data_IF_886805118998
#
_entry.id   IF_886805118998
#
_cell.length_a   1.000
_cell.length_b   1.000
_cell.length_c   1.000
_cell.angle_alpha   90.00
_cell.angle_beta   90.00
_cell.angle_gamma   90.00
#
_symmetry.space_group_name_H-M   'P 1'
#
loop_
_entity.id
_entity.type
_entity.pdbx_description
1 polymer ?
#
# COMPACT_ATOMS: atom_id res chain seq x y z
N UNK A 1 20.07 13.12 23.45
CA UNK A 1 19.52 11.85 24.33
C UNK A 1 18.18 11.82 24.04
N UNK A 2 17.13 12.47 23.28
CA UNK A 2 15.60 11.92 23.22
C UNK A 2 15.87 11.28 21.64
N UNK A 3 15.24 10.49 21.71
CA UNK A 3 14.99 9.71 20.39
C UNK A 3 16.33 8.66 20.63
N UNK A 4 16.57 8.14 21.67
CA UNK A 4 17.74 7.22 21.74
C UNK A 4 17.51 5.74 22.84
N UNK A 5 17.94 5.37 23.31
CA UNK A 5 17.58 4.05 24.11
C UNK A 5 19.02 4.50 24.76
N UNK A 6 18.25 4.50 26.22
CA UNK A 6 19.37 5.29 27.11
C UNK A 6 19.86 3.91 28.17
N UNK A 7 20.35 3.89 29.71
CA UNK A 7 20.55 3.01 30.83
C UNK A 7 20.77 4.34 31.77
N UNK A 8 19.77 4.21 32.79
CA UNK A 8 19.44 4.92 33.84
C UNK A 8 19.37 4.77 35.13
N UNK A 9 19.74 5.63 36.19
CA UNK A 9 19.60 5.09 37.60
C UNK A 9 18.22 5.39 38.19
N UNK A 10 17.40 4.65 38.98
CA UNK A 10 16.13 5.00 39.44
C UNK A 10 16.26 5.80 40.83
N UNK A 11 16.04 6.89 40.43
CA UNK A 11 16.47 8.08 41.79
C UNK A 11 15.09 8.35 43.21
N UNK A 12 13.78 8.03 42.33
CA UNK A 12 12.55 8.24 42.80
C UNK A 12 11.54 7.49 42.28
N UNK A 13 10.88 7.59 43.25
CA UNK A 13 9.56 6.05 42.66
C UNK A 13 8.30 7.12 43.78
N UNK A 14 6.75 6.32 42.94
CA UNK A 14 5.73 7.16 43.65
C UNK A 14 4.57 5.46 43.03
N UNK A 15 3.39 6.09 43.58
CA UNK A 15 2.61 4.31 43.38
C UNK A 15 2.41 4.42 42.06
N UNK A 16 2.74 5.27 41.00
CA UNK A 16 2.53 4.90 39.09
C UNK A 16 3.73 4.75 38.13
N UNK A 17 4.89 5.52 38.87
CA UNK A 17 6.03 5.96 38.13
C UNK A 17 7.48 5.18 38.85
N UNK A 18 8.11 5.61 37.84
CA UNK A 18 10.22 5.44 39.00
C UNK A 18 10.50 6.55 38.21
N UNK A 19 11.46 7.40 38.57
CA UNK A 19 12.13 8.73 38.41
C UNK A 19 13.62 8.13 38.39
N UNK A 20 13.58 8.04 36.58
CA UNK A 20 15.14 7.45 36.28
C UNK A 20 16.11 8.49 36.02
N UNK A 21 17.06 8.84 36.32
CA UNK A 21 17.79 9.94 36.46
C UNK A 21 19.14 9.50 35.60
N UNK A 22 19.23 10.39 34.05
CA UNK A 22 20.27 10.10 32.99
C UNK A 22 21.38 11.36 32.97
N UNK A 23 22.59 11.61 32.71
CA UNK A 23 23.28 12.36 32.94
C UNK A 23 22.80 13.73 33.68
N UNK A 24 22.30 13.90 34.79
CA UNK A 24 21.53 14.43 35.41
C UNK A 24 20.04 15.18 35.21
N UNK A 25 19.45 14.45 34.37
CA UNK A 25 17.94 14.72 33.75
C UNK A 25 17.10 13.63 33.94
N UNK A 26 15.94 14.05 34.75
CA UNK A 26 14.62 12.98 34.98
C UNK A 26 14.05 12.78 34.14
N UNK A 27 13.48 11.12 34.16
CA UNK A 27 12.36 10.52 33.25
C UNK A 27 11.91 9.90 33.86
N UNK A 28 10.29 10.47 33.62
CA UNK A 28 9.26 9.68 34.22
C UNK A 28 9.33 8.18 33.45
N UNK A 29 9.38 7.09 34.08
CA UNK A 29 9.00 5.26 33.69
C UNK A 29 7.99 4.87 34.32
N UNK A 30 6.58 4.81 33.96
CA UNK A 30 5.07 4.33 34.26
C UNK A 30 5.92 2.56 34.62
N UNK A 31 4.88 2.25 35.89
CA UNK A 31 5.17 1.09 36.43
C UNK A 31 4.34 -0.30 35.62
N UNK A 32 3.27 0.66 34.88
CA UNK A 32 2.82 -0.48 33.73
C UNK A 32 3.37 -1.10 32.66
N UNK A 33 4.99 0.03 32.52
CA UNK A 33 5.47 -0.51 31.42
C UNK A 33 6.67 -1.82 31.57
N UNK A 34 6.33 -2.20 33.16
CA UNK A 34 7.66 -2.71 33.63
C UNK A 34 6.85 -4.26 33.60
N UNK A 35 7.81 -5.15 33.42
CA UNK A 35 6.85 -6.62 32.99
C UNK A 35 7.18 -6.77 34.64
N UNK A 36 6.48 -7.92 35.05
CA UNK A 36 6.24 -8.36 36.35
C UNK A 36 6.95 -9.46 36.88
N UNK A 37 7.85 -9.42 35.95
CA UNK A 37 9.59 -10.85 36.16
C UNK A 37 10.66 -9.39 36.82
N UNK A 38 10.28 -8.53 36.06
CA UNK A 38 10.97 -7.17 36.87
C UNK A 38 10.39 -6.49 38.28
N UNK A 39 11.30 -6.41 39.05
CA UNK A 39 11.14 -5.72 40.09
C UNK A 39 11.71 -4.70 40.86
N UNK A 40 12.04 -3.61 40.25
CA UNK A 40 13.06 -2.92 40.01
C UNK A 40 13.13 -1.94 41.13
N UNK A 41 13.69 -1.71 42.13
CA UNK A 41 14.41 -0.58 43.09
C UNK A 41 15.10 0.46 43.43
N UNK A 42 14.95 1.87 44.09
CA UNK A 42 15.44 2.26 44.14
C UNK A 42 16.88 2.14 44.36
N UNK A 43 17.84 3.10 43.18
CA UNK A 43 19.19 2.79 43.22
C UNK A 43 19.81 1.73 41.93
N UNK A 44 18.83 0.90 41.46
CA UNK A 44 18.73 -0.02 40.15
C UNK A 44 19.01 1.04 39.18
N UNK A 45 19.92 0.13 37.85
CA UNK A 45 19.83 0.93 36.75
C UNK A 45 19.01 -0.24 35.58
N UNK A 46 18.21 0.81 34.72
CA UNK A 46 16.95 0.38 33.67
C UNK A 46 17.06 1.10 33.08
N UNK A 47 17.25 0.09 31.16
CA UNK A 47 17.30 1.16 30.55
C UNK A 47 15.82 1.10 29.70
N UNK A 48 16.12 2.10 28.61
CA UNK A 48 14.26 2.00 28.04
C UNK A 48 15.00 3.49 27.22
N UNK A 49 13.68 3.39 26.06
CA UNK A 49 13.77 4.69 24.97
C UNK A 49 13.14 5.78 25.57
N UNK A 50 14.10 7.10 24.94
CA UNK A 50 13.75 8.53 26.00
C UNK A 50 13.53 8.98 24.91
N UNK A 51 12.23 10.04 25.00
CA UNK A 51 11.38 10.73 24.47
C UNK A 51 10.73 12.08 25.33
N UNK A 52 9.93 12.82 24.90
CA UNK A 52 8.83 13.48 24.87
C UNK A 52 7.58 13.45 24.73
N UNK A 53 6.59 13.69 26.02
CA UNK A 53 5.22 13.16 25.44
C UNK A 53 4.27 14.41 24.92
N UNK A 54 3.32 14.03 24.74
CA UNK A 54 2.40 15.15 24.13
C UNK A 54 2.19 16.80 25.04
N UNK A 55 2.78 16.36 26.24
CA UNK A 55 2.65 17.64 27.07
C UNK A 55 4.33 18.15 27.31
N UNK A 56 5.62 17.73 26.59
CA UNK A 56 6.84 18.04 26.99
C UNK A 56 7.22 17.31 28.29
N UNK A 57 6.93 16.73 29.20
CA UNK A 57 7.57 16.16 30.00
C UNK A 57 8.55 15.13 29.39
N UNK A 58 9.13 14.66 30.04
CA UNK A 58 10.12 13.63 29.74
C UNK A 58 10.09 12.32 30.51
N UNK A 59 9.66 11.52 29.51
CA UNK A 59 9.26 10.02 29.52
C UNK A 59 10.87 9.11 29.04
N UNK A 60 10.39 7.79 29.56
CA UNK A 60 11.22 6.77 29.56
C UNK A 60 10.62 5.07 29.46
N UNK A 61 10.32 4.82 28.28
CA UNK A 61 9.64 3.65 28.13
C UNK A 61 10.33 2.58 28.04
N UNK A 62 10.13 1.39 28.38
CA UNK A 62 10.52 -0.10 28.03
C UNK A 62 10.10 -0.12 26.65
N UNK A 63 8.92 -0.10 26.17
CA UNK A 63 8.25 -0.22 24.87
C UNK A 63 9.44 0.11 23.66
N UNK A 64 9.81 -0.76 22.60
CA UNK A 64 10.68 -0.17 21.73
C UNK A 64 9.85 0.38 20.67
N UNK A 65 10.15 1.77 20.00
CA UNK A 65 9.85 2.21 19.29
C UNK A 65 10.18 0.94 17.63
N UNK A 66 8.88 0.79 16.80
CA UNK A 66 9.44 0.13 15.96
C UNK A 66 10.58 1.13 14.74
N UNK A 67 10.70 2.56 15.21
CA UNK A 67 11.70 3.08 14.29
C UNK A 67 12.34 4.07 15.36
N UNK A 68 13.64 3.73 15.26
CA UNK A 68 14.82 4.67 15.71
C UNK A 68 15.91 5.21 15.05
N UNK A 69 16.44 5.81 15.52
CA UNK A 69 17.80 6.78 15.30
C UNK A 69 18.74 5.93 13.80
N UNK A 70 18.59 4.37 14.20
CA UNK A 70 19.69 3.72 13.51
C UNK A 70 18.88 3.01 13.02
N UNK A 71 17.47 3.01 12.95
CA UNK A 71 16.37 1.51 12.49
C UNK A 71 15.49 2.33 11.83
N UNK A 72 15.38 2.05 10.26
CA UNK A 72 14.32 2.56 10.06
C UNK A 72 12.59 0.93 10.40
N UNK A 73 11.64 1.97 10.35
CA UNK A 73 10.19 1.00 10.76
C UNK A 73 9.12 1.40 9.59
N UNK A 74 8.40 0.12 9.81
CA UNK A 74 6.85 0.96 8.99
C UNK A 74 6.02 1.26 10.09
N UNK A 75 5.80 2.36 10.05
CA UNK A 75 4.68 3.50 11.14
C UNK A 75 3.45 3.69 10.33
N UNK A 76 2.33 3.92 10.94
CA UNK A 76 0.93 3.71 10.56
C UNK A 76 0.91 5.36 10.65
N UNK A 77 0.11 5.86 9.60
CA UNK A 77 0.10 7.52 9.64
C UNK A 77 -1.32 7.71 10.42
N UNK A 78 -1.50 8.54 11.92
CA UNK A 78 -2.51 8.97 12.37
C UNK A 78 -3.07 10.22 12.16
N UNK A 79 -2.64 11.01 12.15
CA UNK A 79 -3.18 12.59 11.31
C UNK A 79 -2.17 13.10 10.29
N UNK A 80 -2.67 14.03 9.29
CA UNK A 80 -2.58 14.74 8.89
C UNK A 80 -2.38 16.03 9.05
N UNK A 81 -1.87 17.09 9.31
CA UNK A 81 -1.92 18.40 9.58
C UNK A 81 -1.31 19.12 8.24
N UNK A 82 -2.16 19.66 7.72
CA UNK A 82 -1.60 20.82 5.96
C UNK A 82 -0.91 21.75 6.16
N UNK A 83 -0.46 22.39 7.35
CA UNK A 83 0.04 23.04 7.60
C UNK A 83 1.31 22.76 8.67
N UNK A 84 1.87 21.69 9.20
CA UNK A 84 2.64 21.43 9.81
C UNK A 84 3.60 19.69 8.77
N UNK A 85 2.60 18.80 9.16
CA UNK A 85 3.31 17.59 8.43
C UNK A 85 2.24 16.09 8.66
N UNK A 86 3.10 15.21 8.81
CA UNK A 86 2.07 13.90 8.75
C UNK A 86 2.34 13.65 10.18
N UNK A 87 1.39 12.80 10.86
CA UNK A 87 2.14 12.28 12.27
C UNK A 87 2.09 10.93 11.74
N UNK A 88 2.75 9.93 12.73
CA UNK A 88 2.84 8.49 12.72
C UNK A 88 2.97 7.80 13.90
N UNK A 89 2.77 6.48 14.11
CA UNK A 89 2.42 5.89 15.21
C UNK A 89 3.85 4.98 15.12
N UNK A 90 4.92 5.32 16.03
CA UNK A 90 5.97 4.23 15.80
C UNK A 90 6.10 3.48 17.19
N UNK A 91 4.89 3.22 17.99
CA UNK A 91 4.66 2.55 18.85
C UNK A 91 5.35 3.22 20.35
N UNK A 92 4.91 4.59 20.60
CA UNK A 92 5.49 5.02 21.55
C UNK A 92 3.72 5.50 22.42
N UNK A 93 4.13 4.97 23.96
CA UNK A 93 2.75 5.08 24.26
C UNK A 93 1.56 5.82 24.34
N UNK A 94 2.26 7.17 24.05
CA UNK A 94 0.95 8.44 24.02
C UNK A 94 1.93 9.32 23.11
N UNK A 95 2.76 9.15 22.08
CA UNK A 95 2.92 10.41 21.47
C UNK A 95 3.40 9.70 19.66
N UNK A 96 2.44 10.19 18.94
CA UNK A 96 2.81 10.04 17.85
C UNK A 96 3.92 11.16 17.19
N UNK A 97 4.63 10.73 16.12
CA UNK A 97 5.93 11.75 15.87
C UNK A 97 5.95 12.34 14.45
N UNK A 98 6.19 13.55 14.06
CA UNK A 98 5.41 14.11 13.13
C UNK A 98 6.44 13.94 11.79
N UNK A 99 6.19 13.70 10.73
CA UNK A 99 6.81 14.04 9.54
C UNK A 99 6.93 15.58 9.11
N UNK A 100 7.69 16.19 8.63
CA UNK A 100 7.90 17.52 8.20
C UNK A 100 7.27 17.49 6.85
N UNK A 101 6.19 18.53 6.72
CA UNK A 101 5.55 18.92 5.40
C UNK A 101 6.64 19.02 4.13
N UNK A 102 8.10 19.70 4.76
CA UNK A 102 9.20 19.58 3.93
C UNK A 102 9.85 18.41 3.37
N UNK A 103 9.26 17.36 4.49
CA UNK A 103 9.76 16.33 3.68
C UNK A 103 8.55 15.30 2.27
N UNK A 104 7.29 15.66 2.76
CA UNK A 104 6.60 15.18 1.50
C UNK A 104 6.25 15.99 0.76
N UNK A 105 5.31 15.02 -0.52
CA UNK A 105 5.35 15.75 -1.95
C UNK A 105 4.53 16.70 -2.07
N UNK A 106 5.13 17.44 -2.78
CA UNK A 106 4.76 18.88 -2.86
C UNK A 106 2.88 19.42 -3.21
N UNK A 107 2.57 18.67 -4.46
CA UNK A 107 1.24 17.84 -4.25
C UNK A 107 0.32 17.09 -3.53
N UNK A 108 -0.52 18.45 -2.51
CA UNK A 108 -0.83 17.73 -1.32
C UNK A 108 -2.18 16.46 -1.68
N UNK A 109 -2.17 16.53 -2.64
CA UNK A 109 -3.05 14.96 -3.43
C UNK A 109 -2.64 13.68 -3.07
N UNK A 110 -1.27 13.84 -3.08
CA UNK A 110 -0.29 12.61 -2.74
C UNK A 110 0.32 12.66 -1.81
N UNK A 111 -0.01 13.50 -0.42
CA UNK A 111 0.59 13.11 0.48
C UNK A 111 -0.29 11.64 1.25
N UNK A 112 0.06 11.40 2.37
CA UNK A 112 -0.67 10.14 3.01
C UNK A 112 -1.90 10.75 3.46
N UNK A 113 -2.38 9.70 3.70
CA UNK A 113 -3.77 9.99 4.87
C UNK A 113 -3.42 8.52 6.10
N UNK A 114 -4.61 8.95 6.62
CA UNK A 114 -4.67 7.86 8.28
C UNK A 114 -4.70 6.54 7.33
N UNK A 115 -4.23 5.65 8.07
CA UNK A 115 -3.85 4.50 7.77
C UNK A 115 -3.01 4.29 6.91
N UNK A 116 -2.30 4.75 5.95
CA UNK A 116 -1.59 4.56 5.17
C UNK A 116 -0.24 4.55 6.07
N UNK A 117 1.06 3.46 5.00
CA UNK A 117 2.10 3.25 6.24
C UNK A 117 3.40 3.99 5.52
N UNK A 118 4.14 3.84 5.93
CA UNK A 118 5.49 4.77 5.93
C UNK A 118 6.70 4.47 6.20
N UNK A 119 7.39 3.88 6.12
CA UNK A 119 9.36 3.31 6.36
C UNK A 119 9.80 4.54 6.40
N UNK A 120 9.86 4.72 8.21
CA UNK A 120 10.84 5.92 8.57
C UNK A 120 11.63 5.75 9.61
N UNK A 121 12.68 6.71 9.78
CA UNK A 121 13.73 6.29 10.94
C UNK A 121 13.35 7.92 11.49
N UNK A 122 14.46 7.66 12.73
CA UNK A 122 14.02 8.99 13.76
C UNK A 122 15.37 9.68 13.66
N UNK A 123 15.01 10.93 13.78
CA UNK A 123 16.18 12.14 13.95
C UNK A 123 16.09 13.13 15.06
N UNK A 124 17.09 13.79 15.81
CA UNK A 124 16.37 15.30 16.72
C UNK A 124 17.09 16.21 16.29
N UNK A 125 16.38 17.14 16.26
CA UNK A 125 16.74 18.49 16.19
C UNK A 125 17.20 19.14 17.38
N UNK A 126 18.35 20.36 16.75
CA UNK A 126 19.00 21.11 17.64
C UNK A 126 18.27 22.18 18.95
N UNK A 127 16.79 21.64 18.87
CA UNK A 127 15.84 21.41 20.08
C UNK A 127 15.60 20.66 20.74
N UNK A 128 16.13 19.46 20.35
CA UNK A 128 16.17 18.14 21.07
C UNK A 128 14.51 17.19 20.44
N UNK A 129 14.09 18.14 19.88
CA UNK A 129 12.72 17.34 19.27
C UNK A 129 12.69 16.18 18.21
N UNK A 130 12.06 15.30 18.43
CA UNK A 130 11.90 13.53 17.73
C UNK A 130 11.12 14.16 16.69
N UNK A 131 11.53 13.72 15.28
CA UNK A 131 11.21 14.28 14.23
C UNK A 131 11.23 12.95 13.37
N UNK A 132 10.41 11.82 12.98
CA UNK A 132 10.61 10.92 11.76
C UNK A 132 10.99 11.58 10.32
N UNK A 133 11.47 10.90 9.93
CA UNK A 133 12.22 10.85 8.24
C UNK A 133 12.27 9.71 7.93
N UNK A 134 11.19 9.89 6.40
CA UNK A 134 11.35 9.34 5.28
C UNK A 134 12.40 8.20 4.92
N UNK A 135 12.21 7.13 4.74
CA UNK A 135 13.26 5.99 4.00
C UNK A 135 13.35 6.60 2.38
N UNK A 136 14.43 6.89 1.95
CA UNK A 136 15.13 7.48 0.69
C UNK A 136 15.19 6.05 -0.23
N UNK A 137 15.56 6.27 -1.75
CA UNK A 137 14.92 5.18 -2.63
C UNK A 137 16.47 4.41 -2.52
N UNK A 138 16.85 4.91 -1.90
CA UNK A 138 18.74 3.88 -1.81
C UNK A 138 18.10 2.74 -0.54
N UNK A 139 17.54 3.25 0.09
CA UNK A 139 16.95 2.09 1.41
C UNK A 139 16.17 1.46 0.72
N UNK A 140 14.82 1.69 0.15
CA UNK A 140 14.24 0.83 -0.83
C UNK A 140 15.35 -0.54 -1.69
N UNK A 141 16.37 -0.06 -2.34
CA UNK A 141 17.08 -0.70 -3.27
C UNK A 141 17.34 -1.45 -2.18
N UNK A 142 18.53 -1.37 -1.07
CA UNK A 142 18.81 -2.28 -0.10
C UNK A 142 17.68 -3.40 0.48
N UNK A 143 16.88 -3.03 0.56
CA UNK A 143 15.62 -3.80 0.91
C UNK A 143 14.77 -4.63 -0.15
N UNK A 144 15.34 -4.47 -1.42
CA UNK A 144 14.66 -5.41 -2.74
C UNK A 144 15.09 -6.43 -2.63
N UNK A 145 14.06 -7.42 -3.04
CA UNK A 145 14.31 -8.86 -3.02
C UNK A 145 14.02 -8.60 -5.07
N UNK A 146 15.17 -10.10 -5.72
CA UNK A 146 14.80 -10.04 -6.74
C UNK A 146 13.90 -10.94 -6.95
N UNK A 147 12.66 -10.43 -8.13
CA UNK A 147 11.51 -11.29 -8.79
C UNK A 147 12.08 -12.44 -9.75
N UNK A 148 11.28 -13.40 -9.64
CA UNK A 148 10.85 -14.57 -10.85
C UNK A 148 10.41 -13.84 -12.08
N UNK A 149 11.40 -14.61 -12.65
CA UNK A 149 10.97 -14.10 -14.33
C UNK A 149 8.93 -14.12 -15.19
N UNK A 150 8.83 -15.00 -13.98
CA UNK A 150 7.30 -15.33 -14.74
C UNK A 150 6.54 -14.17 -14.34
N UNK A 151 6.61 -12.77 -13.72
CA UNK A 151 5.75 -11.94 -13.12
C UNK A 151 4.95 -11.16 -13.76
N UNK A 152 4.70 -11.37 -15.31
CA UNK A 152 3.32 -10.80 -16.16
C UNK A 152 2.25 -11.24 -15.72
N UNK A 153 1.27 -10.58 -15.37
CA UNK A 153 -0.48 -10.34 -14.95
C UNK A 153 -0.60 -10.90 -14.15
N UNK A 154 0.90 -11.31 -13.24
CA UNK A 154 0.20 -11.55 -11.60
C UNK A 154 -0.23 -10.49 -10.74
N UNK A 155 -1.72 -10.50 -10.21
CA UNK A 155 -1.81 -9.61 -8.78
C UNK A 155 -0.80 -9.72 -7.74
N UNK A 156 -0.41 -8.15 -7.58
CA UNK A 156 0.31 -7.66 -6.85
C UNK A 156 0.11 -6.85 -5.84
N UNK A 157 0.65 -7.01 -4.66
CA UNK A 157 0.12 -6.26 -3.34
C UNK A 157 1.15 -5.37 -2.84
N UNK A 158 1.40 -4.45 -2.53
CA UNK A 158 2.45 -3.19 -1.96
C UNK A 158 1.70 -2.26 -1.33
N UNK A 159 3.10 -1.35 -0.94
CA UNK A 159 2.87 0.27 -0.47
C UNK A 159 4.05 0.97 -1.14
N UNK A 160 3.17 2.10 -1.33
CA UNK A 160 3.62 3.54 -2.05
C UNK A 160 4.43 4.02 -1.71
N UNK A 161 5.63 3.69 -1.82
CA UNK A 161 7.05 4.39 -1.49
C UNK A 161 7.65 5.73 -1.70
N UNK A 162 7.24 5.67 -2.74
CA UNK A 162 7.31 7.35 -3.56
C UNK A 162 6.08 7.89 -4.54
N UNK A 163 5.69 9.22 -4.70
CA UNK A 163 4.51 10.02 -5.26
C UNK A 163 5.31 10.75 -6.08
N UNK A 164 4.83 10.75 -7.38
CA UNK A 164 5.93 12.00 -8.34
C UNK A 164 5.36 12.44 -9.27
N UNK A 165 5.45 13.36 -10.73
CA UNK A 165 4.71 13.42 -11.13
C UNK A 165 4.85 12.28 -12.76
N UNK A 166 6.58 11.47 -12.79
CA UNK A 166 6.75 10.76 -13.08
C UNK A 166 6.04 9.32 -12.99
N UNK A 167 5.76 8.74 -12.11
CA UNK A 167 4.82 8.58 -11.57
C UNK A 167 4.75 8.11 -9.50
N UNK A 168 4.67 6.45 -9.36
CA UNK A 168 4.15 6.11 -8.58
C UNK A 168 5.00 4.86 -8.48
N UNK A 169 5.95 5.11 -6.94
CA UNK A 169 7.02 3.73 -6.95
C UNK A 169 6.71 2.82 -5.71
N UNK A 170 6.59 1.52 -6.01
CA UNK A 170 6.12 1.00 -4.69
C UNK A 170 7.14 -0.45 -4.80
N UNK A 171 7.01 -0.92 -3.22
CA UNK A 171 7.75 -2.18 -3.15
C UNK A 171 6.41 -3.05 -2.66
N UNK A 172 6.61 -4.27 -2.80
CA UNK A 172 5.65 -5.12 -2.90
C UNK A 172 5.71 -5.92 -1.25
N UNK A 173 4.77 -6.67 -1.00
CA UNK A 173 5.01 -7.52 0.37
C UNK A 173 6.30 -8.47 0.03
N UNK A 174 6.73 -8.63 -0.97
CA UNK A 174 7.64 -9.65 -1.30
C UNK A 174 9.01 -9.17 -1.35
N UNK A 175 9.02 -7.35 -0.93
CA UNK A 175 9.79 -6.66 -1.44
C UNK A 175 10.40 -6.66 -2.69
N UNK A 176 9.57 -6.82 -3.49
CA UNK A 176 10.06 -6.75 -5.35
C UNK A 176 9.85 -4.70 -5.56
N UNK A 177 10.63 -4.23 -6.34
CA UNK A 177 10.67 -3.13 -7.09
C UNK A 177 9.37 -2.57 -8.00
N UNK A 178 8.73 -1.91 -7.79
CA UNK A 178 7.94 -1.38 -9.11
C UNK A 178 7.50 -0.17 -9.31
N UNK A 179 6.81 -0.07 -10.68
CA UNK A 179 6.62 1.26 -11.11
C UNK A 179 5.24 1.51 -12.20
N UNK A 180 4.70 2.47 -11.40
CA UNK A 180 3.41 2.68 -12.30
C UNK A 180 3.22 4.16 -12.62
N UNK A 181 3.37 3.81 -13.93
CA UNK A 181 3.40 5.57 -15.00
C UNK A 181 2.17 5.80 -14.65
N UNK A 182 2.30 7.21 -14.94
CA UNK A 182 0.84 7.91 -14.95
C UNK A 182 -0.45 7.23 -15.66
N UNK A 183 0.05 6.69 -16.93
CA UNK A 183 -1.14 5.91 -17.89
C UNK A 183 -1.49 4.97 -17.64
N UNK A 184 -0.99 4.70 -16.55
CA UNK A 184 -1.47 2.66 -15.82
C UNK A 184 -1.94 3.02 -15.02
N UNK A 185 -2.93 4.05 -14.27
CA UNK A 185 -3.13 4.77 -12.55
C UNK A 185 -4.64 5.45 -13.23
N UNK A 186 -5.76 5.07 -12.26
CA UNK A 186 -6.80 5.89 -12.55
C UNK A 186 -6.91 6.96 -12.00
N UNK A 187 -5.79 7.52 -10.80
CA UNK A 187 -5.60 8.67 -10.10
C UNK A 187 -4.24 8.52 -9.45
N UNK A 188 -3.85 9.57 -8.92
CA UNK A 188 -2.46 9.51 -8.20
C UNK A 188 -2.48 9.06 -7.41
N UNK A 189 -1.84 8.09 -6.86
CA UNK A 189 -1.52 7.10 -5.91
C UNK A 189 -0.83 7.84 -4.77
N UNK A 190 -1.18 7.88 -3.60
CA UNK A 190 -0.54 8.74 -2.69
C UNK A 190 0.50 7.74 -2.22
N UNK A 191 1.60 8.68 -1.48
CA UNK A 191 2.35 8.08 -0.60
C UNK A 191 1.78 7.19 0.61
N UNK A 192 2.56 6.24 0.77
CA UNK A 192 2.34 5.42 1.80
C UNK A 192 0.84 4.78 1.75
N UNK A 193 0.34 4.57 0.14
CA UNK A 193 -1.05 4.11 0.06
C UNK A 193 -0.87 2.56 -0.44
N UNK A 194 -1.83 1.68 0.17
CA UNK A 194 -2.09 0.40 0.13
C UNK A 194 -2.06 0.04 -1.66
N UNK A 195 -0.83 -0.38 -2.42
CA UNK A 195 -1.00 -0.57 -3.75
C UNK A 195 -1.86 -1.79 -3.79
N UNK A 196 -2.82 -2.06 -4.75
CA UNK A 196 -3.03 -3.10 -5.27
C UNK A 196 -3.01 -2.90 -6.94
N UNK A 197 -2.66 -3.62 -7.69
CA UNK A 197 -2.49 -3.79 -9.28
C UNK A 197 -2.28 -5.07 -9.62
N UNK A 198 -1.34 -5.35 -11.11
CA UNK A 198 -0.96 -6.13 -11.93
C UNK A 198 0.59 -6.03 -12.17
N UNK A 199 0.91 -7.31 -12.64
CA UNK A 199 2.27 -6.60 -13.51
C UNK A 199 2.33 -6.33 -14.78
N UNK A 200 2.87 -5.66 -15.29
CA UNK A 200 2.03 -5.36 -17.36
C UNK A 200 3.59 -5.63 -17.76
N UNK A 201 4.18 -5.59 -17.06
CA UNK A 201 5.72 -6.11 -17.48
C UNK A 201 7.14 -5.82 -16.66
N UNK A 202 8.45 -6.19 -17.18
CA UNK A 202 9.18 -5.69 -16.33
C UNK A 202 10.40 -4.56 -17.39
N UNK A 203 11.03 -3.64 -16.55
CA UNK A 203 11.69 -2.44 -16.83
C UNK A 203 13.16 -2.58 -17.08
N UNK A 204 13.63 -2.77 -18.15
CA UNK A 204 14.98 -2.52 -18.39
C UNK A 204 15.72 -2.78 -16.85
N UNK A 205 15.25 -1.42 -16.05
CA UNK A 205 16.15 -1.20 -14.76
C UNK A 205 16.06 -2.38 -13.86
N UNK A 206 15.58 -3.23 -13.90
CA UNK A 206 15.12 -4.65 -13.20
C UNK A 206 13.75 -4.43 -12.13
N UNK A 207 12.74 -3.19 -12.83
CA UNK A 207 11.74 -2.99 -11.48
C UNK A 207 10.63 -3.91 -12.59
N UNK A 208 9.34 -4.07 -11.44
CA UNK A 208 8.08 -4.79 -12.26
C UNK A 208 7.31 -3.37 -12.79
N UNK A 209 6.97 -3.29 -13.61
CA UNK A 209 5.99 -2.30 -14.29
C UNK A 209 4.90 -2.12 -14.43
N UNK A 210 3.85 -1.81 -13.21
CA UNK A 210 2.56 -2.24 -12.33
C UNK A 210 1.47 -1.01 -13.21
N UNK A 211 0.35 -1.95 -12.79
CA UNK A 211 -0.89 -0.97 -13.24
C UNK A 211 -1.72 -1.17 -12.50
N UNK A 212 -2.57 0.08 -12.04
CA UNK A 212 -3.77 -0.21 -11.01
C UNK A 212 -5.13 -0.31 -12.49
N UNK A 213 -5.46 0.04 -13.43
CA UNK A 213 -6.42 0.05 -14.38
C UNK A 213 -6.86 -1.59 -15.12
N UNK A 214 -7.83 -1.54 -14.57
CA UNK A 214 -8.77 -2.77 -14.69
C UNK A 214 -8.32 -3.79 -15.96
N UNK A 215 -8.19 -5.36 -15.84
CA UNK A 215 -7.66 -6.11 -17.05
C UNK A 215 -8.69 -5.79 -18.44
N UNK A 216 -8.38 -5.71 -19.20
CA UNK A 216 -9.31 -5.60 -20.61
C UNK A 216 -10.44 -6.36 -20.52
N UNK A 217 -10.65 -7.52 -20.20
CA UNK A 217 -11.96 -8.36 -19.86
C UNK A 217 -13.00 -8.14 -18.59
N UNK A 218 -12.04 -7.25 -17.49
CA UNK A 218 -12.81 -7.17 -16.06
C UNK A 218 -13.52 -6.22 -16.46
N UNK A 219 -13.47 -4.96 -17.63
CA UNK A 219 -14.19 -3.59 -18.49
C UNK A 219 -15.55 -4.28 -18.85
N UNK A 220 -15.34 -5.64 -19.37
CA UNK A 220 -16.68 -5.92 -19.97
C UNK A 220 -17.85 -6.26 -19.53
N UNK A 221 -19.17 -5.22 -19.46
CA UNK A 221 -20.41 -5.42 -18.62
C UNK A 221 -21.09 -7.02 -18.43
N UNK A 222 -21.27 -7.24 -17.59
CA UNK A 222 -21.72 -8.82 -16.78
C UNK A 222 -22.67 -9.79 -18.42
N UNK A 223 -23.03 -8.68 -18.99
CA UNK A 223 -23.57 -9.51 -20.25
C UNK A 223 -23.21 -10.39 -21.32
N UNK A 224 -21.86 -8.97 -21.36
CA UNK A 224 -21.06 -9.68 -22.38
C UNK A 224 -20.05 -10.53 -21.87
N UNK A 225 -19.56 -10.66 -20.85
CA UNK A 225 -18.89 -11.65 -19.61
C UNK A 225 -19.77 -13.08 -19.92
N UNK A 226 -21.00 -12.71 -19.83
CA UNK A 226 -21.87 -14.24 -19.79
C UNK A 226 -21.19 -14.40 -21.21
N UNK A 227 -22.13 -13.94 -22.34
CA UNK A 227 -21.71 -14.73 -23.50
C UNK A 227 -20.12 -14.88 -23.79
N UNK A 228 -19.29 -14.41 -23.60
CA UNK A 228 -17.68 -14.27 -23.64
C UNK A 228 -17.78 -16.01 -23.20
N UNK A 229 -18.22 -16.30 -22.10
CA UNK A 229 -18.09 -17.69 -21.22
C UNK A 229 -19.14 -18.58 -21.69
N UNK A 230 -20.00 -18.30 -22.25
CA UNK A 230 -21.14 -19.34 -22.90
C UNK A 230 -20.45 -19.58 -24.26
N UNK A 231 -19.79 -18.78 -24.89
CA UNK A 231 -18.66 -19.31 -26.44
C UNK A 231 -17.27 -20.02 -25.36
N UNK A 232 -16.72 -19.98 -24.46
CA UNK A 232 -15.42 -20.64 -23.80
C UNK A 232 -16.30 -22.04 -23.86
N UNK A 233 -17.74 -22.32 -23.42
CA UNK A 233 -17.92 -23.47 -23.17
C UNK A 233 -18.25 -24.67 -24.46
N UNK A 234 -18.56 -24.13 -25.29
CA UNK A 234 -18.68 -24.66 -26.20
C UNK A 234 -17.14 -25.09 -27.04
N UNK A 235 -17.01 -26.50 -27.64
CA UNK A 235 -16.25 -26.82 -28.23
C UNK A 235 -15.54 -26.55 -29.57
N UNK A 236 -16.30 -25.50 -30.56
CA UNK A 236 -15.94 -24.94 -31.34
C UNK A 236 -16.41 -23.42 -31.02
N UNK A 237 -16.09 -23.23 -29.96
CA UNK A 237 -16.54 -21.73 -29.69
C UNK A 237 -17.35 -21.07 -30.29
N UNK A 238 -18.50 -21.27 -31.01
CA UNK A 238 -19.44 -20.67 -31.87
C UNK A 238 -20.91 -21.12 -30.88
N UNK A 239 -21.63 -19.87 -31.27
CA UNK A 239 -23.12 -20.29 -30.70
C UNK A 239 -24.35 -19.54 -32.27
N UNK A 240 -25.07 -19.97 -31.88
CA UNK A 240 -26.36 -20.17 -33.17
C UNK A 240 -26.64 -19.04 -32.82
N UNK A 241 -25.91 -17.87 -32.58
CA UNK A 241 -26.90 -16.12 -32.24
C UNK A 241 -26.66 -15.27 -33.16
N UNK A 242 -26.57 -13.54 -33.73
CA UNK A 242 -26.59 -13.10 -33.93
C UNK A 242 -27.15 -11.54 -33.48
N UNK A 243 -26.94 -10.42 -33.68
CA UNK A 243 -27.42 -9.17 -33.98
C UNK A 243 -29.51 -9.19 -34.44
N UNK A 244 -29.36 -9.99 -35.30
CA UNK A 244 -30.41 -10.35 -34.90
C UNK A 244 -31.46 -11.17 -34.86
N UNK A 245 -30.82 -12.29 -34.24
CA UNK A 245 -31.37 -13.50 -33.53
C UNK A 245 -33.07 -13.26 -32.83
N UNK A 246 -34.05 -13.86 -32.66
CA UNK A 246 -35.43 -13.76 -32.16
C UNK A 246 -34.98 -13.48 -30.26
N UNK A 247 -35.79 -12.44 -30.06
CA UNK A 247 -35.74 -12.25 -28.22
C UNK A 247 -35.97 -12.95 -27.61
N UNK A 248 -37.14 -14.02 -28.15
CA UNK A 248 -37.40 -15.04 -26.83
C UNK A 248 -36.35 -16.37 -27.00
N UNK A 249 -35.22 -16.70 -27.99
CA UNK A 249 -34.58 -17.26 -28.11
C UNK A 249 -33.42 -17.04 -27.36
N UNK A 250 -32.91 -15.58 -27.48
CA UNK A 250 -31.91 -15.01 -26.58
C UNK A 250 -32.33 -14.73 -24.86
N UNK A 251 -33.81 -14.59 -24.76
CA UNK A 251 -34.40 -14.63 -23.19
C UNK A 251 -33.98 -15.46 -22.37
N UNK A 252 -34.67 -17.38 -23.66
CA UNK A 252 -34.52 -18.17 -23.17
C UNK A 252 -32.79 -19.10 -22.82
N UNK A 253 -32.15 -18.47 -23.72
CA UNK A 253 -30.58 -19.01 -23.18
C UNK A 253 -29.63 -18.47 -22.73
N UNK A 254 -29.75 -16.53 -22.63
CA UNK A 254 -29.20 -15.90 -21.61
C UNK A 254 -29.69 -14.94 -20.27
N UNK A 255 -31.22 -15.33 -20.35
CA UNK A 255 -32.39 -14.85 -19.36
C UNK A 255 -32.14 -13.02 -19.94
N UNK A 256 -31.44 -12.59 -20.54
CA UNK A 256 -31.55 -10.95 -20.49
C UNK A 256 -32.13 -10.46 -22.13
N UNK A 257 -32.43 -9.53 -21.95
CA UNK A 257 -32.93 -8.55 -23.13
C UNK A 257 -32.38 -8.76 -24.41
N UNK A 258 -33.37 -8.59 -26.02
CA UNK A 258 -32.38 -8.65 -27.38
C UNK A 258 -31.57 -7.07 -27.03
N UNK A 259 -31.82 -5.67 -26.13
CA UNK A 259 -31.48 -4.88 -26.19
C UNK A 259 -29.67 -4.69 -25.73
N UNK A 260 -29.80 -5.60 -24.50
CA UNK A 260 -29.03 -6.15 -23.57
C UNK A 260 -27.79 -7.07 -24.32
N UNK A 261 -28.28 -7.87 -24.96
CA UNK A 261 -27.55 -8.56 -25.75
C UNK A 261 -26.80 -7.74 -27.15
N UNK A 262 -27.42 -7.43 -27.62
CA UNK A 262 -27.08 -5.99 -29.02
C UNK A 262 -26.37 -5.14 -28.34
N UNK A 263 -26.16 -4.78 -27.45
CA UNK A 263 -25.33 -3.58 -26.62
C UNK A 263 -23.73 -4.30 -26.48
N UNK A 264 -24.03 -5.38 -25.80
CA UNK A 264 -23.27 -6.29 -25.23
C UNK A 264 -22.14 -6.91 -26.53
N UNK A 265 -23.32 -7.64 -27.51
CA UNK A 265 -22.63 -8.06 -28.79
C UNK A 265 -21.48 -6.93 -29.37
N UNK A 266 -22.30 -5.53 -29.30
CA UNK A 266 -21.60 -4.21 -30.09
C UNK A 266 -20.43 -4.68 -29.30
N UNK A 267 -20.27 -4.35 -27.75
CA UNK A 267 -18.77 -3.98 -27.25
C UNK A 267 -17.60 -5.33 -27.27
N UNK A 268 -17.96 -6.35 -27.45
CA UNK A 268 -17.22 -7.91 -27.70
C UNK A 268 -16.83 -7.52 -29.58
N UNK A 269 -17.73 -7.13 -30.46
CA UNK A 269 -17.09 -7.03 -32.01
C UNK A 269 -16.51 -5.76 -32.12
N UNK A 270 -16.60 -4.53 -31.44
CA UNK A 270 -15.65 -3.40 -30.83
C UNK A 270 -14.39 -3.74 -30.59
N UNK A 271 -14.31 -4.48 -29.32
CA UNK A 271 -12.86 -5.58 -28.91
C UNK A 271 -12.63 -6.14 -29.79
N UNK A 272 -12.59 -7.12 -30.39
CA UNK A 272 -12.60 -7.73 -31.45
C UNK A 272 -12.33 -8.80 -30.56
N UNK A 273 -13.19 -9.42 -29.71
CA UNK A 273 -13.63 -10.92 -28.97
C UNK A 273 -13.23 -11.94 -29.58
N UNK A 274 -15.18 -11.50 -30.19
CA UNK A 274 -15.57 -12.34 -30.93
C UNK A 274 -15.82 -11.80 -32.71
N UNK A 275 -16.04 -12.68 -33.75
CA UNK A 275 -16.70 -12.27 -34.64
C UNK A 275 -18.34 -12.82 -35.19
N UNK A 276 -19.04 -11.57 -35.79
CA UNK A 276 -20.35 -12.47 -36.04
C UNK A 276 -20.08 -12.37 -37.64
N UNK A 277 -20.86 -13.83 -38.35
CA UNK A 277 -21.25 -14.37 -39.19
C UNK A 277 -23.06 -14.04 -39.16
N UNK A 278 -23.31 -13.22 -40.08
CA UNK A 278 -24.80 -12.66 -40.64
C UNK A 278 -25.14 -13.71 -41.29
N UNK A 279 -24.83 -14.34 -42.35
CA UNK A 279 -25.26 -15.38 -43.30
C UNK A 279 -25.30 -16.94 -42.55
N UNK A 280 -24.07 -17.34 -41.77
CA UNK A 280 -24.67 -18.01 -40.75
C UNK A 280 -25.28 -17.84 -39.60
N UNK A 281 -25.58 -17.03 -39.13
CA UNK A 281 -26.44 -16.65 -38.09
C UNK A 281 -25.53 -16.68 -36.52
N UNK A 282 -24.42 -16.50 -36.90
CA UNK A 282 -23.68 -17.49 -35.52
C UNK A 282 -22.47 -16.35 -35.00
N UNK A 283 -22.07 -16.10 -33.57
CA UNK A 283 -20.87 -15.68 -33.73
C UNK A 283 -19.51 -16.32 -32.93
N UNK A 284 -18.81 -16.05 -33.30
CA UNK A 284 -17.24 -17.20 -33.11
C UNK A 284 -16.64 -16.16 -32.26
N UNK A 285 -15.91 -17.13 -31.03
CA UNK A 285 -14.57 -16.48 -30.29
C UNK A 285 -13.73 -16.23 -31.33
N UNK A 286 -12.78 -14.84 -31.25
CA UNK A 286 -12.12 -14.85 -32.20
C UNK A 286 -10.67 -14.59 -31.22
N UNK A 287 -10.86 -13.62 -30.44
CA UNK A 287 -9.77 -13.71 -29.20
C UNK A 287 -10.05 -13.86 -27.62
N UNK A 288 -9.31 -14.67 -26.68
CA UNK A 288 -9.79 -15.01 -25.93
C UNK A 288 -8.96 -13.87 -25.14
N UNK A 289 -10.27 -12.82 -24.42
CA UNK A 289 -9.36 -11.72 -23.75
C UNK A 289 -8.56 -11.76 -22.59
N UNK A 290 -9.12 -13.66 -21.85
CA UNK A 290 -8.05 -13.60 -20.52
C UNK A 290 -6.36 -14.61 -21.03
N UNK A 291 -6.58 -14.74 -22.62
CA UNK A 291 -5.72 -15.42 -23.51
C UNK A 291 -4.72 -14.18 -23.54
N UNK A 292 -5.01 -12.82 -24.05
CA UNK A 292 -5.05 -12.19 -25.04
C UNK A 292 -3.54 -11.29 -24.74
N UNK A 293 -3.09 -11.49 -23.09
CA UNK A 293 -2.39 -11.23 -22.16
C UNK A 293 -1.16 -11.75 -21.84
N UNK A 294 -1.20 -13.20 -22.11
CA UNK A 294 -0.40 -14.22 -22.65
C UNK A 294 0.52 -13.95 -23.67
N UNK A 295 0.42 -13.32 -24.55
CA UNK A 295 1.44 -12.95 -25.49
C UNK A 295 2.22 -11.52 -25.57
#
# INVERSE_FOLDING_TARGET
MLGTIATGKIIDQNEDSFFVQIDGITYELKRKEITQEEKPQLGDQIKGFLYDDKQHNREMTQFLPFAQQDQYGWSKVTEVKYNLGVFVDIGLPDKDVVISMDDLPYDKERWPQPEDQLLVHLETDEKNRIWAKLADENIFEQLAAHFPDDMKNKDIFGIVYASREVGAFVITKEYYLGFVHPSQMARPLRLGEQFKGRVVGISQYGRLNLSTLPRAFEEIDDDAQMILMSLRRKKDKTLPFYDKSDAQDIKNYFGISKSAFKRALGHLLKAKYIVEDKAAGSISLLKDPENAEKD
#
